data_IF_508955245556
#
_entry.id   IF_508955245556
#
_cell.length_a   1.000
_cell.length_b   1.000
_cell.length_c   1.000
_cell.angle_alpha   90.00
_cell.angle_beta   90.00
_cell.angle_gamma   90.00
#
_symmetry.space_group_name_H-M   'P 1'
#
loop_
_entity.id
_entity.type
_entity.pdbx_description
1 polymer ?
#
# COMPACT_ATOMS: atom_id res chain seq x y z
N UNK A 1 -14.17 15.95 10.41
CA UNK A 1 -15.62 15.98 10.37
C UNK A 1 -16.10 16.82 11.85
N UNK A 2 -16.20 15.60 12.77
CA UNK A 2 -16.54 16.34 14.18
C UNK A 2 -15.57 17.52 14.91
N UNK A 3 -14.05 17.65 14.56
CA UNK A 3 -13.23 18.21 14.92
C UNK A 3 -13.62 19.42 14.47
N UNK A 4 -13.94 19.72 13.10
CA UNK A 4 -14.29 20.91 12.57
C UNK A 4 -15.71 21.85 12.81
N UNK A 5 -17.08 20.75 13.30
CA UNK A 5 -18.19 21.36 14.16
C UNK A 5 -17.50 21.83 15.41
N UNK A 6 -16.83 21.08 16.18
CA UNK A 6 -16.09 21.64 17.58
C UNK A 6 -15.51 22.96 17.13
N UNK A 7 -14.69 23.69 15.86
CA UNK A 7 -13.77 24.52 16.08
C UNK A 7 -15.06 25.76 15.97
N UNK A 8 -16.29 25.25 15.09
CA UNK A 8 -17.40 26.14 14.40
C UNK A 8 -18.20 26.60 15.70
N UNK A 9 -18.69 25.53 16.43
CA UNK A 9 -19.33 26.19 17.81
C UNK A 9 -18.70 27.19 19.01
N UNK A 10 -17.19 27.01 18.96
CA UNK A 10 -16.60 27.62 19.62
C UNK A 10 -16.12 28.70 19.12
N UNK A 11 -15.91 28.95 17.74
CA UNK A 11 -16.15 30.59 17.15
C UNK A 11 -17.03 31.16 17.24
N UNK A 12 -18.35 30.74 17.16
CA UNK A 12 -20.11 30.97 16.70
C UNK A 12 -20.41 31.37 18.30
N UNK A 13 -19.80 30.84 19.76
CA UNK A 13 -19.79 31.45 21.24
C UNK A 13 -18.54 32.09 21.00
N UNK A 14 -17.67 32.94 21.06
CA UNK A 14 -16.62 34.01 20.27
C UNK A 14 -17.14 34.96 20.09
N UNK A 15 -18.40 34.98 19.05
CA UNK A 15 -19.07 35.70 18.65
C UNK A 15 -19.99 36.62 19.06
N UNK A 16 -20.70 36.07 20.68
CA UNK A 16 -21.79 36.35 21.32
C UNK A 16 -21.14 37.82 21.85
N UNK A 17 -22.46 38.54 21.52
CA UNK A 17 -22.53 39.81 22.69
C UNK A 17 -22.01 39.15 24.19
N UNK A 18 -22.85 38.64 24.34
CA UNK A 18 -22.01 38.14 25.85
C UNK A 18 -21.04 38.10 26.56
N UNK A 19 -19.78 38.09 25.36
CA UNK A 19 -18.19 38.28 25.84
C UNK A 19 -17.62 39.57 25.83
N UNK A 20 -18.42 40.70 25.23
CA UNK A 20 -18.18 41.72 25.39
C UNK A 20 -18.73 42.51 26.91
N UNK A 21 -20.00 41.75 27.56
CA UNK A 21 -20.44 42.29 28.71
C UNK A 21 -20.18 41.48 29.74
N UNK A 22 -19.26 40.40 30.11
CA UNK A 22 -19.02 39.19 31.08
C UNK A 22 -17.66 39.08 30.55
N UNK A 23 -16.45 39.39 31.62
CA UNK A 23 -14.90 39.52 30.88
C UNK A 23 -14.65 38.27 31.35
N UNK A 24 -15.47 37.16 32.63
CA UNK A 24 -15.19 35.99 32.75
C UNK A 24 -15.83 34.95 31.77
N UNK A 25 -16.52 35.06 31.50
CA UNK A 25 -17.41 34.49 30.28
C UNK A 25 -16.49 34.55 29.06
N UNK A 26 -16.19 35.62 28.34
CA UNK A 26 -14.87 35.85 27.33
C UNK A 26 -13.87 34.90 27.49
N UNK A 27 -13.14 35.07 28.84
CA UNK A 27 -12.16 34.27 29.16
C UNK A 27 -12.08 32.80 29.04
N UNK A 28 -13.27 32.34 29.48
CA UNK A 28 -13.92 30.96 29.63
C UNK A 28 -13.86 30.19 27.92
N UNK A 29 -14.70 31.51 26.84
CA UNK A 29 -15.08 30.84 25.83
C UNK A 29 -13.61 30.66 24.85
N UNK A 30 -13.17 31.84 25.27
CA UNK A 30 -11.59 32.35 24.54
C UNK A 30 -10.35 30.61 24.72
N UNK A 31 -10.47 29.96 25.97
CA UNK A 31 -9.70 28.90 25.95
C UNK A 31 -10.49 28.18 26.06
N UNK A 32 -11.73 27.59 25.68
CA UNK A 32 -12.39 26.76 24.88
C UNK A 32 -11.99 26.27 23.83
N UNK A 33 -12.25 27.94 22.38
CA UNK A 33 -11.66 28.26 21.22
C UNK A 33 -10.65 27.17 20.94
N UNK A 34 -9.87 28.13 21.95
CA UNK A 34 -8.27 27.84 21.61
C UNK A 34 -7.93 26.21 21.51
N UNK A 35 -8.56 25.68 22.67
CA UNK A 35 -8.31 24.15 23.23
C UNK A 35 -9.05 23.55 21.54
N UNK A 36 -10.43 24.10 21.21
CA UNK A 36 -10.77 23.05 20.28
C UNK A 36 -9.97 23.41 18.66
N UNK A 37 -9.11 24.61 18.24
CA UNK A 37 -8.55 24.71 17.27
C UNK A 37 -7.36 23.79 17.39
N UNK A 38 -6.70 23.63 18.64
CA UNK A 38 -5.30 22.92 18.66
C UNK A 38 -5.84 21.34 18.50
N UNK A 39 -6.83 21.19 19.39
CA UNK A 39 -7.33 19.50 18.89
C UNK A 39 -7.93 18.87 17.07
N UNK A 40 -8.29 20.21 16.54
CA UNK A 40 -8.40 19.85 15.07
C UNK A 40 -6.45 20.10 14.41
N UNK A 41 -6.15 20.53 14.58
CA UNK A 41 -4.79 20.67 14.07
C UNK A 41 -4.31 19.64 14.55
N UNK A 42 -4.44 19.04 15.55
CA UNK A 42 -3.79 17.73 15.50
C UNK A 42 -4.31 16.55 14.99
N UNK A 43 -5.49 16.77 14.55
CA UNK A 43 -6.58 15.83 14.09
C UNK A 43 -5.76 15.72 12.55
N UNK A 44 -5.78 16.94 11.85
CA UNK A 44 -5.43 17.40 10.39
C UNK A 44 -3.82 16.61 11.06
N UNK A 45 -3.06 16.75 11.10
CA UNK A 45 -1.65 16.17 11.61
C UNK A 45 -1.49 14.65 11.82
N UNK A 46 -2.18 14.05 12.69
CA UNK A 46 -2.69 12.52 12.93
C UNK A 46 -3.00 11.66 11.45
N UNK A 47 -3.95 12.82 10.79
CA UNK A 47 -4.48 12.28 9.24
C UNK A 47 -3.11 12.28 8.03
N UNK A 48 -2.86 13.36 8.03
CA UNK A 48 -1.52 13.69 7.09
C UNK A 48 -0.77 12.64 8.04
N UNK A 49 0.04 12.15 9.04
CA UNK A 49 1.01 11.34 9.44
C UNK A 49 0.25 9.75 8.89
N UNK A 50 -0.90 9.24 8.91
CA UNK A 50 -1.30 8.32 8.27
C UNK A 50 -1.14 7.75 6.85
N UNK A 51 -1.30 8.59 6.21
CA UNK A 51 -1.40 9.44 4.80
C UNK A 51 -0.18 9.21 4.46
N UNK A 52 1.22 9.59 5.07
CA UNK A 52 2.13 9.39 4.44
C UNK A 52 3.03 8.36 4.72
N UNK A 53 2.98 7.76 6.06
CA UNK A 53 3.69 6.30 6.62
C UNK A 53 2.63 5.26 6.62
N UNK A 54 1.43 5.40 5.94
CA UNK A 54 0.90 4.41 5.71
C UNK A 54 0.54 3.86 4.80
N UNK A 55 -0.81 4.99 4.29
CA UNK A 55 -1.30 4.97 3.20
C UNK A 55 -0.52 4.68 1.80
N UNK A 56 -0.09 6.05 1.65
CA UNK A 56 1.49 6.04 0.86
C UNK A 56 2.45 4.81 0.29
N UNK A 57 3.01 4.38 1.55
CA UNK A 57 3.45 2.88 0.93
C UNK A 57 2.57 2.04 0.72
N UNK A 58 1.65 1.77 1.32
CA UNK A 58 1.05 0.66 0.75
C UNK A 58 0.25 0.53 -0.81
N UNK A 59 -0.22 1.71 -0.83
CA UNK A 59 -0.40 2.06 -2.68
C UNK A 59 0.96 1.81 -3.29
N UNK A 60 2.12 2.21 -3.42
CA UNK A 60 3.13 2.14 -3.72
C UNK A 60 3.82 0.87 -3.65
N UNK A 61 3.89 0.17 -3.28
CA UNK A 61 3.61 -1.50 -2.70
C UNK A 61 2.65 -1.92 -3.70
N UNK A 62 1.68 -1.60 -3.39
CA UNK A 62 0.22 -2.84 -3.68
C UNK A 62 0.69 -3.60 -5.10
N UNK A 63 0.81 -2.99 -6.05
CA UNK A 63 1.44 -3.57 -7.51
C UNK A 63 2.52 -4.55 -7.81
N UNK A 64 3.50 -4.85 -6.56
CA UNK A 64 4.46 -5.38 -6.40
C UNK A 64 4.35 -6.80 -5.94
N UNK A 65 3.47 -7.42 -5.81
CA UNK A 65 2.79 -8.28 -5.16
C UNK A 65 2.00 -9.21 -6.86
N UNK A 66 0.97 -8.68 -6.96
CA UNK A 66 0.67 -9.07 -8.05
C UNK A 66 2.06 -9.07 -9.83
N UNK A 67 2.64 -8.78 -9.44
CA UNK A 67 3.83 -8.26 -10.72
C UNK A 67 5.24 -9.51 -10.61
N UNK A 68 5.34 -9.61 -8.74
CA UNK A 68 6.10 -10.55 -8.51
C UNK A 68 5.54 -12.17 -8.96
N UNK A 69 3.89 -12.37 -8.42
CA UNK A 69 3.36 -13.56 -8.87
C UNK A 69 3.40 -13.99 -10.33
N UNK A 70 3.29 -13.21 -11.15
CA UNK A 70 3.26 -12.86 -12.39
C UNK A 70 4.71 -13.53 -12.64
N UNK A 71 5.68 -12.95 -12.57
CA UNK A 71 7.00 -13.65 -12.64
C UNK A 71 7.23 -15.16 -12.43
N UNK A 72 6.76 -15.02 -11.02
CA UNK A 72 6.86 -16.54 -10.33
C UNK A 72 6.12 -17.42 -11.22
N UNK A 73 4.87 -17.50 -12.12
CA UNK A 73 4.06 -18.28 -12.32
C UNK A 73 4.79 -18.34 -14.35
N UNK A 74 4.91 -16.89 -14.64
CA UNK A 74 5.90 -17.46 -15.93
C UNK A 74 7.25 -18.30 -16.01
N UNK A 75 8.03 -18.46 -14.39
CA UNK A 75 9.41 -19.44 -14.34
C UNK A 75 9.04 -20.45 -13.96
N UNK A 76 7.91 -20.39 -13.66
CA UNK A 76 7.10 -21.72 -13.29
C UNK A 76 7.34 -22.93 -14.70
N UNK A 77 6.02 -22.15 -15.49
CA UNK A 77 5.54 -22.11 -16.96
C UNK A 77 6.94 -22.89 -17.70
N UNK A 78 7.91 -22.09 -17.79
CA UNK A 78 9.34 -21.78 -18.66
C UNK A 78 10.28 -23.08 -17.85
N UNK A 79 10.34 -23.35 -16.85
CA UNK A 79 10.86 -24.27 -16.10
C UNK A 79 10.24 -25.43 -16.59
N UNK A 80 9.15 -25.97 -15.98
CA UNK A 80 8.16 -27.14 -16.79
C UNK A 80 8.29 -27.26 -18.32
N UNK A 81 8.37 -26.82 -19.21
CA UNK A 81 8.59 -26.84 -20.68
C UNK A 81 9.86 -27.03 -20.56
N UNK A 82 11.09 -26.60 -19.89
CA UNK A 82 12.25 -27.20 -20.01
C UNK A 82 12.88 -28.20 -19.53
N UNK A 83 11.99 -28.85 -18.53
CA UNK A 83 12.18 -29.80 -17.90
C UNK A 83 11.30 -31.10 -18.88
N UNK A 84 10.40 -30.77 -19.44
CA UNK A 84 9.25 -31.41 -20.69
C UNK A 84 10.35 -31.70 -22.10
N UNK A 85 11.48 -31.20 -22.28
CA UNK A 85 12.17 -30.57 -23.57
C UNK A 85 13.79 -31.55 -22.70
N UNK A 86 13.81 -31.76 -22.20
CA UNK A 86 15.21 -31.97 -21.19
C UNK A 86 15.09 -33.64 -21.75
N UNK A 87 13.99 -33.97 -21.04
CA UNK A 87 13.01 -35.41 -20.81
C UNK A 87 13.49 -36.24 -22.40
N UNK A 88 13.14 -35.73 -23.23
CA UNK A 88 13.07 -35.78 -24.74
C UNK A 88 14.80 -36.13 -25.42
N UNK A 89 15.72 -35.29 -24.59
CA UNK A 89 17.03 -35.30 -24.97
C UNK A 89 17.34 -36.53 -24.64
N UNK A 90 17.60 -36.59 -23.16
CA UNK A 90 17.72 -37.45 -22.56
C UNK A 90 17.07 -39.23 -23.47
N UNK A 91 16.08 -38.74 -23.74
CA UNK A 91 15.25 -40.36 -24.82
C UNK A 91 16.04 -40.60 -26.38
N UNK A 92 16.50 -39.63 -26.87
CA UNK A 92 16.80 -39.31 -27.75
C UNK A 92 18.38 -40.03 -27.93
N UNK A 93 19.27 -39.49 -26.81
CA UNK A 93 20.72 -39.83 -26.43
C UNK A 93 20.52 -41.38 -25.87
N UNK A 94 19.59 -41.51 -25.14
CA UNK A 94 19.29 -43.36 -25.50
C UNK A 94 19.34 -43.95 -26.38
N UNK A 95 18.67 -43.58 -27.28
CA UNK A 95 18.25 -44.05 -28.25
C UNK A 95 19.52 -44.30 -29.52
N UNK A 96 20.29 -43.26 -29.77
CA UNK A 96 21.26 -43.08 -29.91
C UNK A 96 22.46 -43.77 -29.88
N UNK A 97 22.67 -44.17 -28.59
CA UNK A 97 23.39 -45.17 -28.04
C UNK A 97 23.06 -47.08 -28.22
N UNK A 98 22.14 -46.78 -28.98
CA UNK A 98 21.55 -48.24 -29.22
C UNK A 98 22.37 -48.93 -31.05
N UNK A 99 23.01 -50.18 -30.44
CA UNK A 99 23.83 -50.60 -31.51
C UNK A 99 23.49 -50.26 -32.66
N UNK A 100 22.12 -50.65 -33.86
CA UNK A 100 21.79 -50.43 -34.81
C UNK A 100 21.84 -49.19 -35.18
N UNK A 101 21.70 -48.27 -34.96
CA UNK A 101 22.08 -46.60 -35.20
C UNK A 101 23.45 -46.39 -35.27
N UNK A 102 24.33 -46.75 -34.54
CA UNK A 102 25.92 -46.24 -34.89
C UNK A 102 25.85 -47.06 -36.16
N UNK A 103 25.59 -48.23 -36.11
CA UNK A 103 26.18 -49.13 -37.37
C UNK A 103 25.87 -48.18 -38.56
N UNK A 104 24.66 -47.52 -39.03
CA UNK A 104 24.19 -46.60 -39.99
C UNK A 104 24.63 -45.60 -40.80
N UNK A 105 25.03 -44.93 -39.25
CA UNK A 105 26.13 -43.92 -39.56
C UNK A 105 27.83 -44.18 -39.71
N UNK A 106 27.92 -44.80 -40.09
CA UNK A 106 29.47 -45.39 -40.14
C UNK A 106 29.72 -46.40 -41.17
N UNK A 107 28.00 -46.28 -42.43
CA UNK A 107 28.35 -47.06 -43.64
C UNK A 107 28.38 -45.90 -44.66
#
# INVERSE_FOLDING_TARGET
AMSKSAVKISSDLLSNPLCEQEPSFLEMVTAFDTAMKRMDSFNQEKVNQIQKTVIEPLKKFSSVFPSLNMAVKRREQTLQDYKRLQSKVEKYEEKERTGPVLAKLHQ
#
